data_IF_644019144866
#
_entry.id   IF_644019144866
#
_cell.length_a   1.000
_cell.length_b   1.000
_cell.length_c   1.000
_cell.angle_alpha   90.00
_cell.angle_beta   90.00
_cell.angle_gamma   90.00
#
_symmetry.space_group_name_H-M   'P 1'
#
loop_
_entity.id
_entity.type
_entity.pdbx_description
1 polymer ?
#
# COMPACT_ATOMS: atom_id res chain seq x y z
N UNK A 1 -6.50 3.65 14.05
CA UNK A 1 -6.77 3.59 12.43
C UNK A 1 -5.34 3.76 11.90
N UNK A 2 -4.94 3.02 11.32
CA UNK A 2 -2.98 3.58 10.90
C UNK A 2 -3.35 4.66 9.98
N UNK A 3 -2.13 5.74 10.52
CA UNK A 3 -1.76 6.94 9.73
C UNK A 3 -1.40 6.34 8.15
N UNK A 4 -2.52 6.60 7.48
CA UNK A 4 -1.90 7.00 5.81
C UNK A 4 -0.82 7.62 5.71
N UNK A 5 0.19 7.20 5.01
CA UNK A 5 1.22 8.01 4.12
C UNK A 5 1.21 8.15 2.49
N UNK A 6 0.86 7.20 2.31
CA UNK A 6 0.81 7.53 0.12
C UNK A 6 -1.00 6.41 0.26
N UNK A 7 -0.91 7.01 -1.02
CA UNK A 7 -2.14 6.35 -1.72
C UNK A 7 -1.94 6.20 -3.39
N UNK A 8 -1.99 5.10 -4.12
CA UNK A 8 -1.70 5.51 -5.29
C UNK A 8 -3.12 4.47 -5.79
N UNK A 9 -3.92 4.94 -6.96
CA UNK A 9 -5.03 4.31 -7.63
C UNK A 9 -4.74 3.55 -8.63
N UNK A 10 -5.17 2.51 -9.25
CA UNK A 10 -5.39 1.87 -10.52
C UNK A 10 -6.17 2.58 -11.78
N UNK A 11 -6.41 1.88 -12.75
CA UNK A 11 -7.61 2.25 -13.82
C UNK A 11 -8.72 1.70 -13.65
N UNK A 12 -8.85 1.10 -12.65
CA UNK A 12 -10.23 -0.07 -12.32
C UNK A 12 -10.68 0.89 -10.92
N UNK A 13 -9.69 2.18 -10.15
CA UNK A 13 -10.35 2.93 -9.10
C UNK A 13 -9.88 2.36 -7.97
N UNK A 14 -9.44 1.18 -7.78
CA UNK A 14 -9.13 0.37 -6.63
C UNK A 14 -7.84 1.36 -5.66
N UNK A 15 -7.93 2.08 -4.73
CA UNK A 15 -6.76 2.44 -3.70
C UNK A 15 -6.24 1.42 -3.04
N UNK A 16 -4.38 1.79 -3.24
CA UNK A 16 -3.45 1.44 -2.27
C UNK A 16 -3.05 2.06 -1.34
N UNK A 17 -3.04 1.82 -0.18
CA UNK A 17 -2.82 2.97 1.22
C UNK A 17 -1.46 2.41 1.73
N UNK A 18 -0.53 2.78 1.39
CA UNK A 18 0.64 2.46 2.50
C UNK A 18 0.31 3.64 3.99
N UNK A 19 0.61 2.47 4.85
CA UNK A 19 0.44 3.11 6.24
C UNK A 19 1.37 2.67 7.05
N UNK A 20 1.79 3.69 7.88
CA UNK A 20 2.91 3.67 9.05
C UNK A 20 2.15 3.12 10.28
N UNK A 21 3.39 2.42 10.67
CA UNK A 21 3.09 2.09 12.34
C UNK A 21 3.11 3.09 13.46
N UNK A 22 1.78 2.61 13.63
CA UNK A 22 1.36 3.21 15.01
C UNK A 22 0.84 2.23 16.34
N UNK A 23 1.78 2.16 17.19
CA UNK A 23 1.69 1.12 19.08
C UNK A 23 0.08 0.78 18.99
N UNK A 24 -0.61 -0.34 18.71
CA UNK A 24 0.39 -1.38 18.44
C UNK A 24 0.13 -2.56 17.41
N UNK A 25 -0.28 -1.29 16.55
CA UNK A 25 -0.89 -1.88 15.14
C UNK A 25 1.06 -1.85 13.98
N UNK A 26 1.52 -2.68 13.19
CA UNK A 26 2.68 -2.84 12.71
C UNK A 26 2.50 -1.68 10.97
N UNK A 27 3.33 -1.37 10.24
CA UNK A 27 3.22 -0.97 9.37
C UNK A 27 2.35 -1.97 7.99
N UNK A 28 1.00 -1.39 7.24
CA UNK A 28 0.58 -2.37 6.52
C UNK A 28 0.12 -1.39 5.43
N UNK A 29 -0.14 -2.19 3.87
CA UNK A 29 -0.77 -1.96 2.98
C UNK A 29 -2.20 -2.41 3.26
N UNK A 30 -3.60 -1.38 2.88
CA UNK A 30 -4.70 -1.62 2.82
C UNK A 30 -5.08 -1.65 1.13
N UNK A 31 -6.21 -2.33 0.63
CA UNK A 31 -6.58 -2.30 -0.18
C UNK A 31 -7.94 -1.73 -0.78
N UNK A 32 -8.63 -1.29 -1.28
CA UNK A 32 -9.86 -0.32 -1.24
C UNK A 32 -10.28 -0.43 -2.15
N UNK A 33 -11.68 -0.07 -2.59
CA UNK A 33 -12.75 0.20 -3.88
C UNK A 33 -12.98 1.57 -3.62
N UNK A 34 -13.14 1.99 -4.98
CA UNK A 34 -13.56 3.48 -4.90
C UNK A 34 -14.85 4.18 -3.56
N UNK A 35 -15.48 3.22 -3.29
CA UNK A 35 -16.52 3.67 -2.03
C UNK A 35 -15.67 3.69 -0.60
N UNK A 36 -14.64 3.17 -0.51
CA UNK A 36 -13.57 3.22 0.64
C UNK A 36 -14.19 1.37 1.23
N UNK A 37 -14.35 0.51 1.01
CA UNK A 37 -14.37 -0.82 1.20
C UNK A 37 -13.14 -1.36 1.33
N UNK A 38 -12.79 -2.06 2.28
CA UNK A 38 -11.86 -2.84 2.20
C UNK A 38 -11.47 -3.94 1.55
N UNK A 39 -11.09 -4.47 0.36
CA UNK A 39 -11.43 -5.24 -0.39
C UNK A 39 -9.75 -6.31 0.36
N UNK A 40 -8.15 -5.93 0.54
CA UNK A 40 -7.65 -6.46 0.85
C UNK A 40 -6.72 -6.32 2.29
N UNK A 41 -5.94 -6.81 3.25
CA UNK A 41 -5.12 -5.81 3.57
C UNK A 41 -3.61 -6.84 4.15
N UNK A 42 -2.49 -6.78 3.85
CA UNK A 42 -1.45 -7.22 4.33
C UNK A 42 -0.29 -6.60 5.05
N UNK A 43 0.74 -7.26 6.32
CA UNK A 43 1.62 -6.09 6.83
C UNK A 43 2.39 -5.84 5.95
N UNK A 44 3.18 -5.26 5.76
CA UNK A 44 4.24 -4.46 5.18
C UNK A 44 5.28 -3.57 6.10
N UNK A 45 6.55 -3.24 5.16
CA UNK A 45 7.46 -2.14 5.65
C UNK A 45 6.93 -1.42 5.91
N UNK A 46 7.47 -0.16 6.41
CA UNK A 46 7.29 1.70 6.31
C UNK A 46 7.44 2.13 5.49
N UNK A 47 6.34 1.93 4.02
CA UNK A 47 6.58 2.42 2.66
C UNK A 47 6.14 4.21 3.07
N UNK A 48 6.80 5.15 2.92
CA UNK A 48 6.65 6.29 2.29
C UNK A 48 6.04 6.66 1.35
N UNK A 49 5.87 6.29 0.04
CA UNK A 49 5.71 6.58 -1.12
C UNK A 49 5.12 5.03 -1.38
N UNK A 50 4.02 5.12 -2.33
CA UNK A 50 3.23 3.58 -2.84
C UNK A 50 3.05 4.16 -4.70
N UNK A 51 3.42 3.45 -5.34
CA UNK A 51 2.85 3.05 -7.07
C UNK A 51 1.62 1.94 -7.52
N UNK A 52 1.18 2.05 -8.06
CA UNK A 52 0.60 0.93 -8.73
C UNK A 52 0.99 1.05 -9.88
N UNK A 53 1.07 -0.35 -10.85
CA UNK A 53 1.58 -0.08 -11.99
C UNK A 53 -0.21 -0.74 -13.39
N UNK A 54 -0.49 -1.07 -14.22
CA UNK A 54 -0.93 -1.40 -15.35
C UNK A 54 -1.45 -2.68 -15.42
N UNK A 55 -0.28 -3.45 -14.44
CA UNK A 55 -0.54 -4.85 -14.06
C UNK A 55 -1.33 -4.90 -12.74
N UNK A 56 -1.52 -4.00 -11.86
CA UNK A 56 -1.51 -4.21 -10.41
C UNK A 56 -0.38 -4.42 -9.74
N UNK A 57 0.22 -4.37 -9.98
CA UNK A 57 2.05 -5.06 -9.24
C UNK A 57 2.06 -3.65 -8.74
N UNK A 58 2.40 -3.73 -7.46
CA UNK A 58 2.67 -2.23 -6.05
C UNK A 58 4.07 -1.64 -5.43
N UNK A 59 4.85 -0.62 -6.28
CA UNK A 59 5.89 -0.62 -5.57
C UNK A 59 6.02 -0.05 -4.44
N UNK A 60 6.77 -0.21 -3.74
CA UNK A 60 7.05 0.71 -2.16
C UNK A 60 8.40 1.55 -2.12
N UNK A 61 8.20 2.58 -1.77
CA UNK A 61 9.39 3.26 -1.73
C UNK A 61 9.55 2.93 0.07
N UNK A 62 10.95 2.18 0.58
CA UNK A 62 11.42 1.98 1.50
C UNK A 62 12.32 2.84 2.02
N UNK A 63 12.30 3.83 2.72
CA UNK A 63 13.31 4.48 3.22
C UNK A 63 14.42 4.54 4.18
N UNK A 64 13.96 3.74 4.80
CA UNK A 64 14.67 3.00 6.01
C UNK A 64 15.31 2.21 5.36
N UNK A 65 15.14 1.29 4.23
CA UNK A 65 16.07 0.43 4.09
C UNK A 65 16.72 0.69 2.35
N UNK A 66 16.35 2.28 2.12
CA UNK A 66 17.12 2.63 0.58
C UNK A 66 16.94 1.71 -0.05
N UNK A 67 15.45 1.63 -0.52
CA UNK A 67 15.34 0.61 -1.91
C UNK A 67 13.68 1.09 -1.89
N UNK A 68 13.19 0.13 -3.22
CA UNK A 68 11.90 -0.27 -3.79
C UNK A 68 12.09 -1.24 -4.01
N UNK A 69 10.83 -2.04 -2.98
CA UNK A 69 10.40 -3.34 -3.32
C UNK A 69 8.91 -3.03 -4.40
N UNK A 70 9.36 -4.79 -5.24
CA UNK A 70 8.16 -4.77 -5.75
C UNK A 70 6.95 -5.76 -5.19
N UNK A 71 5.92 -5.51 -4.98
CA UNK A 71 4.63 -6.41 -4.72
C UNK A 71 4.10 -7.30 -6.50
N UNK A 72 4.02 -8.49 -6.12
CA UNK A 72 3.62 -8.82 -7.54
C UNK A 72 1.82 -9.14 -7.19
N UNK A 73 1.21 -8.75 -8.30
CA UNK A 73 -0.28 -9.03 -7.66
C UNK A 73 -0.36 -10.70 -8.48
N UNK A 74 -0.76 -11.65 -7.72
CA UNK A 74 -1.12 -12.95 -7.81
C UNK A 74 -2.71 -12.68 -8.52
N UNK A 75 -2.70 -13.40 -9.01
CA UNK A 75 -4.32 -13.84 -9.79
C UNK A 75 -5.15 -14.36 -9.06
#
# INVERSE_FOLDING_TARGET
MNRSLDFSQDSEGIFYISQRAEDPTPPQISVLDGEGNVLARWPSKSAHGSWVDAQGDIYLALTAEQRVDKCIRQG
#
